data_IF_894985278559
#
_entry.id   IF_894985278559
#
_cell.length_a   1.000
_cell.length_b   1.000
_cell.length_c   1.000
_cell.angle_alpha   90.00
_cell.angle_beta   90.00
_cell.angle_gamma   90.00
#
_symmetry.space_group_name_H-M   'P 1'
#
loop_
_entity.id
_entity.type
_entity.pdbx_description
1 polymer ?
#
# COMPACT_ATOMS: atom_id res chain seq x y z
N UNK A 1 2.93 7.42 -17.01
CA UNK A 1 3.41 6.22 -16.69
C UNK A 1 2.63 5.34 -17.20
N UNK A 2 3.22 4.30 -18.51
CA UNK A 2 2.47 3.30 -19.39
C UNK A 2 2.48 2.19 -18.01
N UNK A 3 0.49 1.93 -18.09
CA UNK A 3 0.38 0.58 -17.16
C UNK A 3 0.87 -0.52 -17.04
N UNK A 4 2.06 -0.71 -18.27
CA UNK A 4 2.74 -1.79 -18.30
C UNK A 4 3.79 -2.24 -17.43
N UNK A 5 4.55 -0.79 -16.85
CA UNK A 5 5.57 -0.27 -16.41
C UNK A 5 5.33 -0.58 -14.56
N UNK A 6 3.60 0.09 -14.22
CA UNK A 6 3.66 -0.15 -13.13
C UNK A 6 3.14 -1.42 -13.05
N UNK A 7 2.52 -2.52 -13.52
CA UNK A 7 2.55 -3.77 -13.50
C UNK A 7 3.55 -4.49 -13.53
N UNK A 8 4.60 -4.22 -14.21
CA UNK A 8 6.42 -4.81 -13.80
C UNK A 8 6.50 -4.22 -12.53
N UNK A 9 6.90 -3.01 -12.00
CA UNK A 9 7.04 -2.98 -10.83
C UNK A 9 6.30 -3.76 -9.52
N UNK A 10 4.93 -3.91 -9.85
CA UNK A 10 4.27 -4.97 -9.43
C UNK A 10 4.87 -6.05 -9.13
N UNK A 11 5.39 -7.04 -10.07
CA UNK A 11 5.13 -8.17 -10.53
C UNK A 11 6.88 -8.27 -9.57
N UNK A 12 7.58 -7.22 -10.17
CA UNK A 12 9.02 -7.39 -9.83
C UNK A 12 8.89 -7.52 -8.19
N UNK A 13 8.50 -6.14 -7.37
CA UNK A 13 8.54 -6.09 -6.12
C UNK A 13 7.49 -7.30 -5.15
N UNK A 14 6.40 -8.50 -6.07
CA UNK A 14 6.67 -9.40 -5.74
C UNK A 14 7.30 -10.57 -5.77
N UNK A 15 7.83 -10.94 -6.78
CA UNK A 15 9.19 -11.78 -6.83
C UNK A 15 9.87 -11.48 -6.41
N UNK A 16 10.99 -10.01 -5.70
CA UNK A 16 11.70 -9.91 -4.90
C UNK A 16 11.24 -10.36 -3.45
N UNK A 17 9.87 -9.86 -2.71
CA UNK A 17 9.94 -10.70 -1.95
C UNK A 17 9.65 -11.79 -1.10
N UNK A 18 9.22 -12.37 -2.17
CA UNK A 18 9.12 -13.93 -2.24
C UNK A 18 10.37 -14.63 -2.51
N UNK A 19 11.27 -13.88 -3.34
CA UNK A 19 12.71 -14.55 -3.04
C UNK A 19 13.58 -14.06 -2.25
N UNK A 20 13.23 -13.04 -1.37
CA UNK A 20 14.31 -13.02 -0.21
C UNK A 20 13.40 -13.95 1.08
N UNK A 21 12.21 -14.18 1.07
CA UNK A 21 11.85 -14.83 1.58
C UNK A 21 11.98 -16.42 1.89
N UNK A 22 12.15 -16.77 0.40
CA UNK A 22 12.63 -18.39 0.47
C UNK A 22 14.06 -18.77 0.66
N UNK A 23 14.67 -17.85 -0.22
CA UNK A 23 16.43 -18.34 -0.80
C UNK A 23 16.96 -17.55 0.59
N UNK A 24 17.01 -16.60 1.33
CA UNK A 24 17.76 -16.17 2.18
C UNK A 24 17.89 -16.89 3.87
N UNK A 25 18.79 -16.93 4.35
CA UNK A 25 19.55 -17.93 5.12
C UNK A 25 18.37 -16.88 6.97
N UNK A 26 17.64 -16.64 6.95
CA UNK A 26 16.69 -16.04 7.49
C UNK A 26 15.69 -16.42 9.01
N UNK A 27 15.84 -15.73 10.37
CA UNK A 27 14.75 -16.79 11.22
C UNK A 27 13.51 -16.91 10.71
N UNK A 28 13.27 -17.99 11.44
CA UNK A 28 11.25 -18.54 10.57
C UNK A 28 10.23 -17.23 10.87
N UNK A 29 10.45 -16.66 12.18
CA UNK A 29 9.41 -15.19 11.91
C UNK A 29 9.87 -14.32 10.64
N UNK A 30 10.80 -14.40 10.52
CA UNK A 30 10.93 -13.43 9.19
C UNK A 30 10.55 -13.78 8.48
N UNK A 31 10.85 -15.27 7.95
CA UNK A 31 10.22 -16.16 6.41
C UNK A 31 8.99 -15.73 6.30
N UNK A 32 8.25 -16.10 7.48
CA UNK A 32 6.65 -16.37 7.55
C UNK A 32 6.04 -14.90 7.27
N UNK A 33 6.94 -14.00 7.99
CA UNK A 33 6.84 -12.54 7.35
C UNK A 33 6.46 -11.91 6.15
N UNK A 34 7.71 -12.50 5.75
CA UNK A 34 8.01 -12.04 4.11
C UNK A 34 7.17 -12.63 3.04
N UNK A 35 6.80 -13.71 3.40
CA UNK A 35 5.77 -14.98 2.84
C UNK A 35 4.48 -14.43 2.43
N UNK A 36 3.75 -14.06 3.77
CA UNK A 36 2.51 -13.03 4.32
C UNK A 36 2.81 -11.50 3.62
N UNK A 37 3.64 -10.97 3.65
CA UNK A 37 3.72 -9.64 2.95
C UNK A 37 3.64 -9.94 1.56
N UNK A 38 4.35 -10.57 1.09
CA UNK A 38 4.07 -11.21 -0.72
C UNK A 38 2.56 -11.26 -0.85
N UNK A 39 2.24 -12.26 -0.50
CA UNK A 39 0.47 -12.57 -0.42
C UNK A 39 -0.63 -10.85 -0.62
N UNK A 40 -0.65 -10.52 0.76
CA UNK A 40 -1.64 -9.39 0.80
C UNK A 40 -1.11 -8.62 0.07
N UNK A 41 0.16 -8.43 -0.71
CA UNK A 41 0.49 -7.26 -1.66
C UNK A 41 0.49 -8.46 -3.39
N UNK A 42 0.08 -9.27 -3.62
CA UNK A 42 -0.69 -9.99 -4.40
C UNK A 42 -2.10 -9.46 -3.89
N UNK A 43 -3.16 -9.34 -3.07
CA UNK A 43 -4.40 -9.76 -3.27
C UNK A 43 -5.01 -7.68 -3.21
N UNK A 44 -3.58 -7.24 -2.95
CA UNK A 44 -4.09 -5.53 -2.93
C UNK A 44 -3.50 -5.01 -4.40
N UNK A 45 -2.50 -5.61 -5.14
CA UNK A 45 -2.19 -5.65 -6.53
C UNK A 45 -3.38 -5.68 -6.98
N UNK A 46 -4.26 -6.58 -7.27
CA UNK A 46 -5.28 -7.81 -7.77
C UNK A 46 -6.57 -6.73 -7.85
N UNK A 47 -6.59 -5.91 -6.99
CA UNK A 47 -7.56 -4.76 -6.49
C UNK A 47 -7.60 -4.13 -6.79
N UNK A 48 -6.18 -2.97 -6.84
CA UNK A 48 -5.67 -1.75 -7.08
C UNK A 48 -6.07 -1.88 -8.71
N UNK A 49 -5.39 -2.84 -9.34
CA UNK A 49 -5.03 -2.42 -11.36
C UNK A 49 -6.45 -2.49 -11.57
N UNK A 50 -7.56 -3.49 -11.43
CA UNK A 50 -8.83 -3.44 -11.97
C UNK A 50 -8.82 -1.78 -11.83
N UNK A 51 -9.27 -1.44 -10.71
CA UNK A 51 -9.81 -0.25 -9.87
C UNK A 51 -9.50 0.86 -10.77
N UNK A 52 -8.09 0.87 -10.90
CA UNK A 52 -7.33 1.80 -11.69
C UNK A 52 -7.65 2.26 -12.96
N UNK A 53 -7.43 1.18 -13.59
CA UNK A 53 -7.74 1.01 -15.64
C UNK A 53 -9.72 1.63 -15.41
N UNK A 54 -10.25 1.22 -14.49
CA UNK A 54 -11.82 1.30 -14.72
C UNK A 54 -12.09 2.95 -14.14
N UNK A 55 -11.10 3.57 -13.49
CA UNK A 55 -12.06 4.98 -12.75
C UNK A 55 -11.18 6.02 -13.45
N UNK A 56 -9.81 6.24 -13.91
CA UNK A 56 -8.89 6.96 -14.40
C UNK A 56 -8.54 7.11 -15.39
N UNK A 57 -9.21 8.43 -15.94
CA UNK A 57 -9.51 8.83 -17.33
C UNK A 57 -8.05 9.57 -17.61
N UNK A 58 -6.97 9.16 -18.28
CA UNK A 58 -5.80 10.03 -18.46
C UNK A 58 -6.28 10.52 -19.97
N UNK A 59 -5.67 11.88 -20.51
CA UNK A 59 -5.67 12.65 -21.52
C UNK A 59 -4.61 12.29 -22.55
N UNK A 60 -4.41 12.73 -23.56
CA UNK A 60 -2.99 12.07 -24.07
C UNK A 60 -1.81 13.31 -24.04
N UNK A 61 -0.88 12.66 -23.67
CA UNK A 61 0.28 12.94 -22.75
C UNK A 61 0.35 12.47 -21.48
N UNK A 62 -0.24 11.68 -21.04
CA UNK A 62 -0.02 10.72 -19.68
C UNK A 62 -1.10 11.53 -18.22
N UNK A 63 -0.86 12.77 -18.91
CA UNK A 63 -1.81 14.27 -17.32
C UNK A 63 -2.97 13.26 -17.25
N UNK A 64 -3.33 12.79 -15.93
CA UNK A 64 -4.69 12.72 -15.17
C UNK A 64 -5.81 13.57 -15.55
N UNK A 65 -6.75 13.37 -16.00
CA UNK A 65 -7.25 14.71 -16.34
C UNK A 65 -8.45 14.49 -14.68
N UNK A 66 -8.12 15.50 -14.10
CA UNK A 66 -9.32 15.84 -13.13
C UNK A 66 -10.79 16.38 -12.97
N UNK A 67 -10.82 17.18 -13.99
CA UNK A 67 -11.56 17.14 -14.61
C UNK A 67 -13.37 16.16 -14.05
N UNK A 68 -12.56 14.97 -15.20
CA UNK A 68 -13.52 13.75 -15.24
C UNK A 68 -13.06 12.80 -14.15
N UNK A 69 -11.93 12.73 -13.70
CA UNK A 69 -11.86 11.62 -12.34
C UNK A 69 -12.32 12.18 -11.15
N UNK A 70 -13.32 12.41 -11.17
CA UNK A 70 -14.17 12.82 -9.66
C UNK A 70 -14.07 11.65 -8.46
N UNK A 71 -13.18 10.30 -9.02
CA UNK A 71 -12.61 9.60 -7.85
C UNK A 71 -11.63 9.56 -6.87
N UNK A 72 -10.68 11.08 -7.02
CA UNK A 72 -9.80 11.06 -6.38
C UNK A 72 -10.14 12.45 -5.13
N UNK A 73 -11.62 12.75 -5.70
CA UNK A 73 -12.38 13.82 -4.65
C UNK A 73 -13.38 12.61 -3.51
N UNK A 74 -13.79 11.58 -4.23
CA UNK A 74 -14.85 11.01 -3.04
C UNK A 74 -13.72 9.66 -2.01
N UNK A 75 -14.22 8.89 -1.26
CA UNK A 75 -13.82 8.09 -0.78
C UNK A 75 -13.53 6.89 -1.62
N UNK A 76 -12.73 6.32 -1.92
CA UNK A 76 -11.99 5.25 -2.66
C UNK A 76 -12.06 4.05 -2.05
N UNK A 77 -12.34 2.90 -2.98
CA UNK A 77 -11.36 1.39 -2.41
C UNK A 77 -10.05 1.13 -1.86
N UNK A 78 -8.90 2.41 -2.76
CA UNK A 78 -7.87 2.41 -1.46
C UNK A 78 -8.06 3.13 -0.52
N UNK A 79 -8.82 4.22 -0.14
CA UNK A 79 -8.19 4.70 1.45
C UNK A 79 -9.03 3.72 2.42
N UNK A 80 -10.05 2.74 1.87
CA UNK A 80 -10.48 1.91 2.29
C UNK A 80 -9.27 0.96 2.74
N UNK A 81 -9.00 0.41 1.92
CA UNK A 81 -7.62 -0.75 1.79
C UNK A 81 -6.29 -0.12 3.00
N UNK A 82 -5.95 1.33 2.87
CA UNK A 82 -5.24 1.52 3.81
C UNK A 82 -5.77 1.96 5.22
N UNK A 83 -6.89 2.17 5.27
CA UNK A 83 -7.43 2.22 6.71
C UNK A 83 -7.14 0.92 7.45
N UNK A 84 -8.11 -0.07 6.59
CA UNK A 84 -8.09 -1.72 7.15
C UNK A 84 -6.20 -2.04 7.19
N UNK A 85 -4.96 -1.88 6.67
CA UNK A 85 -3.85 -1.61 6.70
C UNK A 85 -3.42 -1.43 7.69
N UNK A 86 -3.60 0.53 7.89
CA UNK A 86 -3.33 0.26 9.45
C UNK A 86 -4.32 -0.15 10.84
N UNK A 87 -5.11 -0.71 10.57
CA UNK A 87 -6.03 -1.21 11.63
C UNK A 87 -4.58 -2.56 11.76
N UNK A 88 -4.98 -3.41 10.62
CA UNK A 88 -3.88 -4.49 10.87
C UNK A 88 -2.55 -4.25 11.74
N UNK A 89 -2.12 -3.18 10.85
CA UNK A 89 -0.83 -2.76 11.78
C UNK A 89 -0.99 -2.43 13.16
N UNK A 90 -1.76 -1.54 13.59
CA UNK A 90 -1.92 -1.64 15.16
C UNK A 90 -2.23 -2.63 15.88
N UNK A 91 -3.15 -3.89 15.46
CA UNK A 91 -2.98 -4.83 16.03
C UNK A 91 -2.06 -5.62 15.80
N UNK A 92 -0.93 -5.83 14.81
CA UNK A 92 0.32 -6.58 14.83
C UNK A 92 1.20 -5.29 16.45
N UNK A 93 1.34 -4.42 16.51
CA UNK A 93 1.94 -3.73 17.37
C UNK A 93 0.93 -4.15 18.81
N UNK A 94 -0.05 -4.49 18.67
CA UNK A 94 -0.86 -4.64 19.81
C UNK A 94 -0.34 -5.86 20.69
N UNK A 95 0.00 -7.53 19.40
CA UNK A 95 0.22 -8.39 19.78
C UNK A 95 1.74 -8.45 20.34
N UNK A 96 2.47 -7.32 19.23
CA UNK A 96 3.73 -7.61 19.99
C UNK A 96 4.23 -6.62 21.60
N UNK A 97 3.31 -6.18 21.66
CA UNK A 97 3.57 -5.41 22.78
C UNK A 97 3.04 -6.07 24.36
N UNK A 98 2.08 -7.47 23.91
CA UNK A 98 1.69 -8.28 24.84
C UNK A 98 2.75 -9.08 24.83
N UNK A 99 3.65 -9.46 23.99
CA UNK A 99 4.25 -10.83 23.38
C UNK A 99 5.75 -10.43 24.63
N UNK A 100 6.19 -9.15 24.15
CA UNK A 100 7.54 -8.38 24.81
C UNK A 100 6.81 -8.44 26.70
N UNK A 101 5.55 -7.74 26.62
CA UNK A 101 5.41 -7.65 28.06
C UNK A 101 5.57 -9.24 28.85
N UNK A 102 5.30 -9.93 28.40
CA UNK A 102 5.70 -11.56 28.68
C UNK A 102 7.01 -12.07 28.95
N UNK A 103 8.23 -11.12 28.40
CA UNK A 103 8.75 -11.56 28.52
C UNK A 103 9.51 -11.99 26.88
N UNK A 104 8.68 -12.29 26.09
CA UNK A 104 9.79 -12.68 25.08
C UNK A 104 10.64 -11.56 24.46
N UNK A 105 11.99 -12.23 23.72
CA UNK A 105 12.62 -11.64 23.19
C UNK A 105 12.66 -11.99 21.89
N UNK A 106 13.68 -10.85 21.32
CA UNK A 106 13.89 -11.09 19.62
C UNK A 106 14.09 -12.45 19.01
N UNK A 107 14.74 -13.57 19.94
CA UNK A 107 14.83 -14.98 19.06
C UNK A 107 12.98 -15.80 18.91
N UNK A 108 12.46 -15.11 19.57
CA UNK A 108 11.01 -15.69 19.37
C UNK A 108 10.56 -15.02 18.32
N UNK A 109 10.22 -16.19 17.15
CA UNK A 109 9.99 -15.76 16.09
C UNK A 109 8.40 -15.01 15.88
N UNK A 110 7.65 -15.19 16.59
CA UNK A 110 6.68 -14.43 17.00
C UNK A 110 6.68 -13.20 17.39
N UNK A 111 7.93 -12.36 17.64
CA UNK A 111 8.06 -11.28 17.80
C UNK A 111 8.65 -10.50 16.96
N UNK A 112 9.63 -11.48 16.39
CA UNK A 112 9.85 -11.55 14.78
C UNK A 112 9.03 -11.32 13.63
N UNK A 113 8.19 -12.00 13.95
CA UNK A 113 6.61 -11.65 12.48
C UNK A 113 5.92 -10.27 12.85
N UNK A 114 5.42 -10.09 13.95
CA UNK A 114 5.10 -8.58 14.39
C UNK A 114 5.36 -7.82 14.19
N UNK A 115 6.80 -7.62 14.66
CA UNK A 115 7.93 -6.61 14.40
C UNK A 115 7.89 -6.37 12.91
N UNK A 116 8.26 -7.22 11.94
CA UNK A 116 8.54 -6.36 10.39
C UNK A 116 7.10 -6.73 10.20
N UNK A 117 5.83 -7.27 10.53
CA UNK A 117 4.61 -6.99 9.79
C UNK A 117 4.29 -5.34 10.14
N UNK A 118 4.47 -4.61 11.51
CA UNK A 118 3.84 -3.89 12.01
C UNK A 118 4.53 -2.40 11.23
N UNK A 119 5.61 -3.03 11.21
CA UNK A 119 6.77 -1.98 10.57
C UNK A 119 6.40 -1.67 9.40
N UNK A 120 6.68 -2.57 8.51
CA UNK A 120 6.22 -2.58 6.57
C UNK A 120 4.61 -2.02 6.59
N UNK A 121 4.17 -2.49 7.26
CA UNK A 121 2.84 -1.98 6.95
C UNK A 121 2.59 -0.43 6.83
N UNK A 122 2.95 0.12 8.40
CA UNK A 122 2.30 1.20 8.93
C UNK A 122 3.62 2.26 8.04
N UNK A 123 4.62 2.22 7.56
CA UNK A 123 5.68 2.72 5.96
C UNK A 123 4.48 2.68 4.97
N UNK A 124 3.90 1.50 4.21
CA UNK A 124 2.79 1.55 3.03
C UNK A 124 1.72 2.63 3.47
N UNK A 125 1.16 2.78 4.78
CA UNK A 125 0.05 3.33 4.66
C UNK A 125 0.27 4.79 4.95
N UNK A 126 1.63 5.25 5.53
CA UNK A 126 2.02 6.42 5.42
C UNK A 126 2.32 7.15 4.01
N UNK A 127 3.07 6.25 3.57
CA UNK A 127 3.54 6.55 1.94
C UNK A 127 2.35 6.51 1.08
N UNK A 128 1.26 6.10 1.37
CA UNK A 128 0.27 6.08 0.96
C UNK A 128 -1.27 7.10 1.27
N UNK A 129 -1.04 7.93 2.15
CA UNK A 129 -1.85 9.07 2.53
C UNK A 129 -0.99 10.34 2.46
N UNK A 130 0.17 10.20 2.15
CA UNK A 130 1.24 11.43 1.74
C UNK A 130 1.28 11.63 0.05
N UNK A 131 0.83 10.79 -0.33
CA UNK A 131 0.70 10.45 -1.67
C UNK A 131 -0.86 10.65 -2.01
N UNK A 132 -1.68 10.40 -1.60
CA UNK A 132 -3.29 11.04 -1.20
C UNK A 132 -3.37 12.30 -1.56
N UNK A 133 -2.79 13.12 -0.23
CA UNK A 133 -2.96 14.19 -0.32
C UNK A 133 -2.38 15.05 -1.37
N UNK A 134 -0.95 14.83 -1.98
CA UNK A 134 -0.41 15.59 -2.81
C UNK A 134 -1.43 15.23 -4.35
N UNK A 135 -1.66 14.21 -4.74
CA UNK A 135 -2.51 14.04 -5.34
C UNK A 135 -4.01 14.87 -5.16
N UNK A 136 -4.79 15.02 -4.35
CA UNK A 136 -5.67 15.57 -3.92
C UNK A 136 -5.34 17.17 -4.27
N UNK A 137 -4.23 17.82 -3.60
CA UNK A 137 -3.88 19.08 -3.98
C UNK A 137 -3.30 19.33 -4.94
N UNK A 138 -2.74 18.93 -6.09
CA UNK A 138 -3.00 18.69 -7.36
C UNK A 138 -4.13 18.82 -8.28
N UNK A 139 -4.88 18.18 -7.76
CA UNK A 139 -6.26 17.87 -8.51
C UNK A 139 -6.91 19.38 -8.16
N UNK A 140 -7.04 20.06 -7.04
CA UNK A 140 -7.79 21.48 -6.37
C UNK A 140 -6.92 22.19 -7.32
N UNK A 141 -5.83 22.44 -7.29
CA UNK A 141 -4.85 23.47 -8.23
C UNK A 141 -4.81 23.70 -9.63
N UNK A 142 -5.31 21.89 -10.46
CA UNK A 142 -5.43 22.19 -11.87
C UNK A 142 -7.28 22.19 -12.27
N UNK A 143 -8.09 22.17 -11.23
CA UNK A 143 -9.28 22.87 -11.24
C UNK A 143 -9.54 24.35 -11.11
N UNK A 144 -8.38 24.89 -10.17
CA UNK A 144 -8.69 26.43 -9.94
C UNK A 144 -8.30 26.87 -11.15
N UNK A 145 -7.18 26.21 -12.00
CA UNK A 145 -6.32 27.17 -12.77
C UNK A 145 -7.68 27.07 -13.96
N UNK A 146 -8.51 25.92 -14.09
CA UNK A 146 -8.91 25.70 -15.33
C UNK A 146 -10.95 26.54 -15.29
N UNK A 147 -10.91 26.73 -14.42
CA UNK A 147 -12.12 27.40 -14.24
C UNK A 147 -13.32 26.89 -14.36
N UNK A 148 -13.11 25.41 -13.65
CA UNK A 148 -14.03 24.70 -14.03
C UNK A 148 -15.55 24.77 -12.31
N UNK A 149 -16.46 25.03 -12.92
CA UNK A 149 -17.62 25.47 -11.89
C UNK A 149 -18.33 24.21 -11.67
N UNK A 150 -18.44 24.23 -10.45
CA UNK A 150 -18.98 23.34 -9.61
C UNK A 150 -20.63 22.79 -9.59
N UNK A 151 -20.97 22.32 -10.68
CA UNK A 151 -22.14 22.28 -10.72
C UNK A 151 -22.21 20.52 -10.79
#
# INVERSE_FOLDING_TARGET
>A
MSNKLLLTFALIGTIVVFSCGLFLPIPIGYRVSMLTAGVMMIVMFSILIPFDRKHIVRKNGYKIDFTKTKVYFRWNVFDTISVCLALYACICVQALNILVAMGFTIQNPYVQFFTNQSQLWVFIAIAYLISRISLTLKGIKEIKNHGADWD
#
